data_IF_462896531658
#
_entry.id   IF_462896531658
#
_cell.length_a   1.000
_cell.length_b   1.000
_cell.length_c   1.000
_cell.angle_alpha   90.00
_cell.angle_beta   90.00
_cell.angle_gamma   90.00
#
_symmetry.space_group_name_H-M   'P 1'
#
loop_
_entity.id
_entity.type
_entity.pdbx_description
1 polymer ?
#
# COMPACT_ATOMS: atom_id res chain seq x y z
N UNK A 1 -18.63 4.41 -1.40
CA UNK A 1 -17.40 4.91 -0.30
C UNK A 1 -16.01 4.56 -1.00
N UNK A 2 -15.45 5.03 -0.44
CA UNK A 2 -13.90 4.72 -0.78
C UNK A 2 -13.10 3.80 -0.97
N UNK A 3 -13.22 2.68 -1.56
CA UNK A 3 -12.57 1.24 -1.31
C UNK A 3 -10.97 1.73 -0.60
N UNK A 4 -10.45 0.76 0.23
CA UNK A 4 -9.43 0.54 0.47
C UNK A 4 -8.11 1.12 -0.36
N UNK A 5 -8.23 0.23 -1.50
CA UNK A 5 -7.23 0.50 -2.48
C UNK A 5 -6.93 2.30 -2.68
N UNK A 6 -7.90 3.09 -3.04
CA UNK A 6 -7.70 4.35 -2.78
C UNK A 6 -6.79 4.87 -1.68
N UNK A 7 -6.84 4.72 -0.61
CA UNK A 7 -6.38 4.72 0.31
C UNK A 7 -4.65 4.61 0.62
N UNK A 8 -4.56 3.43 0.16
CA UNK A 8 -3.62 2.50 -0.43
C UNK A 8 -2.53 3.35 -1.67
N UNK A 9 -3.17 3.96 -2.59
CA UNK A 9 -2.42 4.52 -3.61
C UNK A 9 -2.20 6.25 -3.02
N UNK A 10 -2.78 6.64 -2.24
CA UNK A 10 -2.43 7.88 -1.71
C UNK A 10 -0.99 8.14 -1.04
N UNK A 11 -1.02 6.48 -0.25
CA UNK A 11 -0.20 6.38 0.95
C UNK A 11 1.38 6.06 0.01
N UNK A 12 1.17 5.39 -1.40
CA UNK A 12 2.33 5.07 -1.89
C UNK A 12 2.77 5.81 -2.88
N UNK A 13 1.87 7.26 -2.65
CA UNK A 13 2.57 8.34 -3.46
C UNK A 13 2.72 9.42 -2.65
N UNK A 14 2.68 8.77 -1.41
CA UNK A 14 3.72 9.97 -0.38
C UNK A 14 5.12 8.88 -0.33
N UNK A 15 4.74 7.68 -0.49
CA UNK A 15 6.31 7.35 -0.43
C UNK A 15 7.04 7.79 -1.50
N UNK A 16 6.86 8.10 -2.89
CA UNK A 16 7.26 8.40 -4.03
C UNK A 16 7.31 9.91 -4.01
N UNK A 17 6.65 10.57 -3.03
CA UNK A 17 6.90 11.89 -3.07
C UNK A 17 8.27 12.17 -1.93
N UNK A 18 8.45 11.42 -1.59
CA UNK A 18 9.26 11.06 -0.24
C UNK A 18 10.87 10.56 -0.94
N UNK A 19 10.92 10.22 -2.19
CA UNK A 19 11.79 10.26 -2.95
C UNK A 19 12.66 8.27 -2.65
N UNK A 20 11.48 7.81 -2.05
CA UNK A 20 11.85 6.44 -1.90
C UNK A 20 12.34 5.55 -3.19
N UNK A 21 12.85 4.78 -3.36
CA UNK A 21 13.70 3.90 -3.91
C UNK A 21 13.55 2.10 -3.91
N UNK A 22 11.95 1.95 -3.26
CA UNK A 22 12.16 0.68 -2.12
C UNK A 22 11.07 1.20 -1.49
N UNK A 23 9.50 0.69 -2.29
CA UNK A 23 7.92 0.63 -1.52
C UNK A 23 7.68 -1.08 -1.29
N UNK A 24 7.35 -1.18 0.03
CA UNK A 24 6.81 -2.46 -0.01
C UNK A 24 5.64 -2.75 0.55
N UNK A 25 4.13 -3.37 0.26
CA UNK A 25 3.07 -3.11 0.18
C UNK A 25 2.53 -4.50 0.57
N UNK A 26 2.32 -4.10 1.92
CA UNK A 26 1.85 -6.11 2.43
C UNK A 26 0.75 -5.91 2.58
N UNK A 27 -0.72 -6.94 2.45
CA UNK A 27 -1.67 -6.99 2.87
C UNK A 27 -1.99 -8.46 3.36
N UNK A 28 -2.48 -8.06 4.62
CA UNK A 28 -2.94 -9.80 4.99
C UNK A 28 -4.35 -9.87 5.56
N UNK A 29 -4.59 -11.10 4.86
CA UNK A 29 -6.24 -11.64 5.78
C UNK A 29 -5.97 -12.86 6.53
N UNK A 30 -6.54 -12.26 8.00
CA UNK A 30 -6.35 -13.75 9.09
C UNK A 30 -8.20 -13.47 9.32
N UNK A 31 -8.64 -14.41 8.45
CA UNK A 31 -10.01 -15.17 8.64
C UNK A 31 -10.16 -15.87 10.28
N UNK A 32 -9.24 -16.39 11.01
CA UNK A 32 -9.22 -17.10 12.34
C UNK A 32 -8.74 -16.06 13.00
N UNK A 33 -8.21 -14.89 12.80
CA UNK A 33 -8.26 -13.63 13.89
C UNK A 33 -9.04 -12.18 13.76
N UNK A 34 -10.15 -12.65 12.35
CA UNK A 34 -10.64 -11.56 12.07
C UNK A 34 -10.33 -9.97 11.79
N UNK A 35 -9.26 -10.39 10.82
CA UNK A 35 -8.42 -9.46 10.79
C UNK A 35 -7.67 -9.19 9.15
N UNK A 36 -8.08 -8.00 8.84
CA UNK A 36 -7.18 -7.71 7.54
C UNK A 36 -5.96 -6.99 8.15
N UNK A 37 -5.57 -6.82 7.62
CA UNK A 37 -4.15 -5.45 7.90
C UNK A 37 -3.04 -5.40 6.39
N UNK A 38 -3.33 -3.77 6.63
CA UNK A 38 -1.88 -3.33 5.31
C UNK A 38 -0.82 -2.39 6.04
N UNK A 39 0.34 -2.95 5.66
CA UNK A 39 1.53 -2.15 5.77
C UNK A 39 2.19 -1.77 4.69
N UNK A 40 2.66 -0.82 4.51
CA UNK A 40 3.52 0.12 3.42
C UNK A 40 4.42 0.39 4.61
N UNK A 41 5.79 0.36 3.25
CA UNK A 41 7.11 0.14 4.48
C UNK A 41 8.03 1.33 3.00
N UNK A 42 8.64 2.11 3.17
CA UNK A 42 9.59 2.62 2.36
C UNK A 42 10.68 3.15 2.75
N UNK A 43 11.63 3.41 2.18
CA UNK A 43 12.79 3.73 2.21
C UNK A 43 13.38 5.50 2.00
N UNK A 44 12.20 6.26 2.03
CA UNK A 44 12.31 7.78 1.39
C UNK A 44 13.39 8.49 2.73
N UNK A 45 12.86 9.58 2.16
CA UNK A 45 13.35 10.42 3.31
C UNK A 45 12.82 10.53 4.83
N UNK A 46 11.61 9.88 5.42
CA UNK A 46 11.42 9.93 6.51
C UNK A 46 11.06 11.05 7.11
N UNK A 47 9.95 11.10 8.36
CA UNK A 47 9.46 12.13 8.95
C UNK A 47 10.27 12.32 10.59
N UNK A 48 10.30 13.47 10.85
CA UNK A 48 10.36 13.60 12.58
C UNK A 48 8.90 13.64 13.01
N UNK A 49 9.57 12.94 14.56
CA UNK A 49 8.23 12.56 15.52
C UNK A 49 6.93 13.42 15.84
N UNK A 50 7.68 15.12 15.40
CA UNK A 50 6.85 16.39 15.53
C UNK A 50 5.79 16.11 13.96
N UNK A 51 6.58 15.39 12.99
CA UNK A 51 5.91 15.30 11.37
C UNK A 51 4.74 14.25 11.46
N UNK A 52 5.21 13.13 12.51
CA UNK A 52 4.79 12.02 12.30
C UNK A 52 3.45 12.56 13.69
N UNK A 53 3.28 13.16 14.57
CA UNK A 53 2.17 13.42 15.00
C UNK A 53 1.25 13.99 14.52
N UNK A 54 1.65 15.60 13.85
CA UNK A 54 1.21 16.11 12.64
C UNK A 54 0.27 15.79 11.85
N UNK A 55 1.01 14.60 11.19
CA UNK A 55 0.11 13.78 10.15
C UNK A 55 -1.09 12.97 10.63
N UNK A 56 -0.88 12.55 11.55
CA UNK A 56 -2.22 11.86 12.08
C UNK A 56 -3.09 12.27 12.55
N UNK A 57 -3.25 13.83 13.07
CA UNK A 57 -3.93 14.41 13.50
C UNK A 57 -5.12 15.06 12.73
N UNK A 58 -7.03 14.61 12.06
CA UNK A 58 -7.20 14.75 11.16
C UNK A 58 -7.43 16.39 11.08
N UNK A 59 -7.22 17.64 12.34
CA UNK A 59 -7.53 18.70 12.69
C UNK A 59 -6.20 19.66 12.22
N UNK A 60 -5.42 19.16 11.73
CA UNK A 60 -4.06 19.47 11.68
C UNK A 60 -3.81 19.53 10.04
N UNK A 61 -4.75 20.38 9.28
CA UNK A 61 -4.42 20.64 7.73
C UNK A 61 -4.15 22.44 8.17
N UNK A 62 -2.51 22.54 8.01
CA UNK A 62 -1.98 23.24 7.38
C UNK A 62 -2.30 23.56 6.06
N UNK A 63 -2.79 24.84 5.59
CA UNK A 63 -2.98 25.39 4.57
C UNK A 63 -1.22 25.84 3.63
N UNK A 64 -0.04 25.97 4.82
CA UNK A 64 0.63 26.48 4.40
C UNK A 64 2.25 25.22 4.04
N UNK A 65 1.94 23.93 4.25
CA UNK A 65 3.02 22.82 4.28
C UNK A 65 2.23 21.91 3.01
N UNK A 66 2.80 21.89 2.16
CA UNK A 66 3.39 20.73 1.17
C UNK A 66 1.99 19.76 1.44
N UNK A 67 0.78 19.71 1.09
CA UNK A 67 0.23 18.28 0.65
C UNK A 67 0.45 16.96 1.07
N UNK A 68 0.07 17.32 2.33
CA UNK A 68 -0.24 16.16 3.07
C UNK A 68 -1.74 15.89 3.56
N UNK A 69 -2.48 15.59 2.74
CA UNK A 69 -3.75 15.29 2.08
C UNK A 69 -4.58 14.63 3.01
N UNK A 70 -5.60 14.34 3.11
CA UNK A 70 -6.48 14.24 4.08
C UNK A 70 -6.82 12.85 4.10
N UNK A 71 -6.17 12.17 3.23
CA UNK A 71 -5.94 10.64 3.28
C UNK A 71 -5.40 9.82 4.36
N UNK A 72 -4.67 9.89 4.98
CA UNK A 72 -3.85 9.51 6.39
C UNK A 72 -5.22 9.71 7.50
N UNK A 73 -5.51 11.09 8.27
CA UNK A 73 -6.63 10.93 9.05
C UNK A 73 -7.82 10.15 8.75
N UNK A 74 -8.18 10.62 7.55
CA UNK A 74 -9.40 9.85 6.75
C UNK A 74 -9.28 8.21 7.28
N UNK A 75 -8.09 7.64 6.44
CA UNK A 75 -7.95 6.26 6.75
C UNK A 75 -8.25 5.89 8.05
N UNK A 76 -7.16 6.67 8.95
CA UNK A 76 -7.17 6.27 10.74
C UNK A 76 -8.90 6.15 11.52
N UNK A 77 -9.26 7.38 10.62
CA UNK A 77 -10.54 7.20 11.62
C UNK A 77 -11.68 5.84 11.07
N UNK A 78 -11.37 5.77 9.17
CA UNK A 78 -12.10 4.42 9.22
C UNK A 78 -11.83 2.88 9.87
N UNK A 79 -10.66 3.10 10.49
CA UNK A 79 -9.74 1.98 10.61
C UNK A 79 -10.68 1.84 12.00
N UNK A 80 -10.85 2.77 13.12
CA UNK A 80 -10.71 2.92 14.26
C UNK A 80 -12.48 2.55 14.09
N UNK A 81 -13.45 3.42 12.97
CA UNK A 81 -14.76 3.05 13.02
C UNK A 81 -14.69 1.52 12.52
N UNK A 82 -14.28 0.55 12.34
CA UNK A 82 -14.17 -0.88 11.50
C UNK A 82 -13.38 -1.69 12.90
N UNK A 83 -13.52 -1.79 14.23
CA UNK A 83 -12.63 -2.50 15.35
C UNK A 83 -11.37 -2.44 15.06
N UNK A 84 -10.30 -1.39 14.10
CA UNK A 84 -9.26 -1.72 13.72
C UNK A 84 -8.58 -0.24 14.85
N UNK A 85 -7.31 -0.02 13.83
CA UNK A 85 -6.69 1.59 13.84
C UNK A 85 -5.40 1.44 13.07
N UNK A 86 -4.56 2.50 13.27
CA UNK A 86 -3.13 2.62 12.64
C UNK A 86 -1.81 3.34 13.22
N UNK A 87 -1.12 2.61 13.10
CA UNK A 87 0.65 2.97 13.28
C UNK A 87 0.85 3.93 12.36
N UNK A 88 2.20 4.81 12.54
CA UNK A 88 3.11 5.12 11.77
C UNK A 88 4.36 5.40 12.10
N UNK A 89 5.55 4.51 11.93
CA UNK A 89 6.65 5.18 12.32
C UNK A 89 7.97 5.28 11.44
N UNK A 90 8.38 6.61 11.63
CA UNK A 90 9.09 6.80 10.98
C UNK A 90 10.18 7.66 11.37
N UNK A 91 11.63 7.95 10.51
CA UNK A 91 12.92 8.22 11.02
C UNK A 91 13.00 9.12 9.84
N UNK A 92 14.29 10.35 10.56
CA UNK A 92 14.72 11.12 9.14
C UNK A 92 15.72 10.04 8.58
N UNK A 93 16.04 10.01 6.94
CA UNK A 93 16.82 9.26 6.34
C UNK A 93 17.04 7.86 6.72
N UNK A 94 15.68 7.19 7.03
CA UNK A 94 15.22 5.66 7.19
C UNK A 94 14.16 5.75 6.36
N UNK A 95 13.20 6.20 6.23
CA UNK A 95 11.96 6.09 5.54
C UNK A 95 10.40 6.26 7.04
N UNK A 96 9.56 5.42 6.21
CA UNK A 96 8.05 5.19 6.96
C UNK A 96 7.75 4.28 6.72
N UNK A 97 6.98 3.28 7.58
CA UNK A 97 6.33 2.50 8.06
C UNK A 97 4.65 3.08 8.14
N UNK A 98 4.04 2.71 7.57
CA UNK A 98 2.28 2.88 7.96
C UNK A 98 1.74 1.31 8.20
N UNK A 99 1.40 1.45 9.13
CA UNK A 99 0.25 -0.03 9.37
C UNK A 99 -0.80 -0.09 10.03
N UNK A 100 -1.83 -0.07 9.28
CA UNK A 100 -3.09 -0.64 9.28
C UNK A 100 -4.21 -1.48 9.56
N UNK A 101 -5.02 -1.59 10.40
CA UNK A 101 -5.77 -2.85 10.84
C UNK A 101 -7.10 -2.15 10.89
N UNK A 102 -8.21 -3.33 10.56
CA UNK A 102 -9.55 -3.46 10.42
C UNK A 102 -10.36 -4.75 11.04
N UNK A 103 -11.11 -4.88 11.74
CA UNK A 103 -11.62 -5.94 12.03
C UNK A 103 -12.57 -6.85 10.55
N UNK A 104 -11.42 -7.89 10.07
CA UNK A 104 -12.18 -8.32 8.86
C UNK A 104 -13.85 -8.48 8.64
N UNK A 105 -14.60 -9.12 9.12
CA UNK A 105 -16.12 -8.73 9.25
C UNK A 105 -16.78 -7.64 9.59
N UNK A 106 -16.07 -6.38 9.94
CA UNK A 106 -16.78 -5.31 10.19
C UNK A 106 -17.79 -5.04 9.10
N UNK A 107 -19.19 -4.30 9.28
CA UNK A 107 -19.82 -4.30 8.60
C UNK A 107 -19.81 -2.90 7.25
N UNK A 108 -19.13 -2.37 8.34
CA UNK A 108 -19.14 -0.54 7.71
C UNK A 108 -17.53 -0.60 6.91
N UNK A 109 -17.16 -1.88 7.17
CA UNK A 109 -15.39 -1.70 6.63
C UNK A 109 -15.78 -1.86 5.34
N UNK A 110 -14.93 -0.51 4.73
CA UNK A 110 -14.79 -0.80 3.15
C UNK A 110 -14.15 -1.72 2.48
N UNK A 111 -14.70 -2.57 1.23
CA UNK A 111 -13.91 -3.39 0.44
C UNK A 111 -12.32 -2.85 0.45
N UNK A 112 -11.71 -3.90 -0.19
CA UNK A 112 -9.92 -3.91 -0.39
C UNK A 112 -9.80 -3.42 -1.56
N UNK A 113 -11.29 -3.43 -2.87
CA UNK A 113 -11.16 -2.99 -3.88
C UNK A 113 -10.29 -3.45 -4.82
N UNK A 114 -9.87 -3.19 -6.33
CA UNK A 114 -9.40 -4.17 -7.41
C UNK A 114 -7.96 -4.01 -7.22
N UNK A 115 -7.03 -4.64 -6.65
CA UNK A 115 -5.76 -4.63 -6.63
C UNK A 115 -5.15 -5.19 -7.34
N UNK A 116 -5.33 -5.32 -8.83
CA UNK A 116 -5.24 -5.71 -9.66
C UNK A 116 -4.78 -4.32 -10.17
N UNK A 117 -5.74 -3.58 -10.48
CA UNK A 117 -5.92 -2.22 -11.42
C UNK A 117 -5.20 -1.58 -10.45
N UNK A 118 -4.88 -1.19 -8.77
CA UNK A 118 -4.60 -1.02 -8.42
C UNK A 118 -2.70 -0.53 -7.94
N UNK A 119 -2.47 -2.09 -8.37
CA UNK A 119 -1.11 -2.16 -8.58
C UNK A 119 -0.78 -1.94 -10.06
N UNK A 120 -1.25 -2.03 -11.06
CA UNK A 120 -1.08 -0.96 -12.35
C UNK A 120 -0.66 0.26 -11.93
N UNK A 121 -1.60 0.75 -11.08
CA UNK A 121 -1.82 2.32 -10.69
C UNK A 121 -0.06 2.89 -10.16
N UNK A 122 -0.20 1.62 -9.23
CA UNK A 122 1.25 2.51 -8.36
C UNK A 122 2.14 2.02 -9.34
N UNK A 123 2.35 1.14 -10.09
CA UNK A 123 3.58 1.04 -11.07
C UNK A 123 4.03 2.12 -11.88
N UNK A 124 2.86 2.27 -12.50
CA UNK A 124 2.84 3.96 -13.10
C UNK A 124 2.85 5.26 -12.71
N UNK A 125 3.03 5.14 -11.11
CA UNK A 125 3.15 6.27 -10.44
C UNK A 125 4.53 6.25 -10.03
N UNK A 126 5.22 5.19 -9.96
CA UNK A 126 6.55 5.18 -9.86
C UNK A 126 7.84 5.67 -10.73
N UNK A 127 8.92 6.66 -9.80
CA UNK A 127 10.10 6.79 -10.74
C UNK A 127 11.02 5.42 -10.99
N UNK A 128 11.38 5.74 -12.19
CA UNK A 128 12.14 4.69 -12.98
C UNK A 128 13.61 4.30 -11.85
N UNK A 129 13.79 4.75 -10.96
CA UNK A 129 15.16 4.27 -9.73
C UNK A 129 14.02 3.69 -8.31
N UNK A 130 12.76 3.62 -8.97
CA UNK A 130 12.12 3.43 -7.74
C UNK A 130 11.27 1.73 -7.98
N UNK A 131 11.53 0.66 -6.79
CA UNK A 131 11.27 -0.91 -7.09
C UNK A 131 9.92 -0.70 -5.76
N UNK A 132 8.91 -1.72 -6.55
CA UNK A 132 8.04 -1.90 -5.66
C UNK A 132 8.33 -3.72 -4.96
N UNK A 133 7.34 -4.06 -4.20
CA UNK A 133 6.96 -5.27 -3.57
C UNK A 133 5.61 -5.24 -3.00
N UNK A 134 4.71 -6.23 -3.76
CA UNK A 134 3.52 -6.20 -3.28
C UNK A 134 3.25 -7.96 -3.01
N UNK A 135 2.99 -7.75 -1.41
CA UNK A 135 2.81 -9.24 -1.01
C UNK A 135 1.70 -9.31 -0.10
N UNK A 136 0.54 -10.75 -0.65
CA UNK A 136 -0.53 -10.33 -0.44
C UNK A 136 -0.80 -11.63 0.40
N UNK A 137 -1.23 -12.10 1.53
CA UNK A 137 -1.42 -13.24 2.35
C UNK A 137 -2.83 -13.27 2.55
N UNK A 138 -3.59 -14.54 2.52
CA UNK A 138 -4.99 -15.08 3.00
C UNK A 138 -4.70 -16.09 3.58
N UNK A 139 -4.86 -16.28 4.76
CA UNK A 139 -5.03 -17.45 5.99
C UNK A 139 -3.01 -17.91 5.62
N UNK A 140 -2.98 -18.77 5.36
CA UNK A 140 -1.34 -19.49 4.95
C UNK A 140 -1.06 -18.83 3.46
N UNK A 141 -2.27 -19.19 2.66
CA UNK A 141 -1.65 -18.81 1.38
C UNK A 141 -1.12 -17.48 1.13
N UNK A 142 0.30 -17.17 -0.06
CA UNK A 142 0.81 -16.22 0.06
C UNK A 142 0.99 -15.95 -1.51
N UNK A 143 0.89 -14.78 -2.30
CA UNK A 143 1.36 -14.07 -3.63
C UNK A 143 2.16 -13.27 -3.54
N UNK A 144 3.27 -13.33 -4.12
CA UNK A 144 4.25 -11.92 -4.14
C UNK A 144 4.36 -11.45 -5.92
N UNK A 145 4.83 -9.81 -5.91
CA UNK A 145 5.01 -9.50 -7.16
C UNK A 145 6.43 -8.34 -6.76
N UNK A 146 7.06 -8.43 -7.35
CA UNK A 146 8.38 -7.65 -7.26
C UNK A 146 8.87 -6.92 -8.19
N UNK A 147 9.31 -6.06 -8.32
CA UNK A 147 9.70 -5.51 -9.99
C UNK A 147 11.06 -5.27 -9.95
N UNK A 148 11.61 -5.81 -9.00
CA UNK A 148 13.25 -6.25 -8.75
C UNK A 148 13.32 -7.42 -9.78
N UNK A 149 12.61 -8.69 -9.57
CA UNK A 149 12.46 -9.46 -10.38
C UNK A 149 11.94 -9.44 -11.43
N UNK A 150 11.12 -8.44 -11.76
CA UNK A 150 10.80 -8.02 -13.27
C UNK A 150 11.65 -7.87 -14.07
N UNK A 151 12.77 -7.03 -13.69
CA UNK A 151 13.36 -6.11 -14.00
C UNK A 151 14.39 -7.11 -14.68
N UNK A 152 14.88 -8.05 -13.86
CA UNK A 152 15.94 -9.35 -14.36
C UNK A 152 15.51 -10.19 -14.95
N UNK A 153 14.01 -10.21 -15.57
CA UNK A 153 13.50 -11.72 -16.24
C UNK A 153 13.61 -10.10 -17.58
N UNK A 154 12.97 -9.52 -17.40
CA UNK A 154 12.61 -8.53 -18.64
C UNK A 154 13.55 -7.90 -19.45
N UNK A 155 14.80 -7.32 -18.80
CA UNK A 155 15.89 -6.71 -18.76
C UNK A 155 16.23 -5.68 -18.29
N UNK A 156 17.13 -4.84 -17.67
CA UNK A 156 16.88 -3.63 -17.23
C UNK A 156 16.90 -1.97 -18.43
N UNK A 157 16.47 -2.35 -19.68
CA UNK A 157 15.86 -1.65 -20.90
C UNK A 157 14.25 -1.77 -20.72
N UNK A 158 13.76 -2.55 -20.37
CA UNK A 158 12.18 -2.57 -20.57
C UNK A 158 11.35 -1.64 -19.17
N UNK A 159 10.75 -0.48 -19.84
CA UNK A 159 10.41 -0.02 -19.29
C UNK A 159 8.83 -0.72 -18.75
N UNK A 160 8.97 -0.85 -17.32
CA UNK A 160 7.73 -1.32 -16.55
C UNK A 160 6.13 -0.37 -16.88
N UNK A 161 6.41 0.67 -17.40
CA UNK A 161 5.17 1.08 -17.92
C UNK A 161 4.85 0.79 -19.43
N UNK A 162 5.58 0.08 -20.10
CA UNK A 162 4.80 -0.30 -21.54
C UNK A 162 3.69 -1.16 -21.27
N UNK A 163 2.78 -0.30 -22.26
CA UNK A 163 1.54 -1.15 -22.25
C UNK A 163 1.28 -2.43 -21.79
N UNK A 164 2.25 -3.53 -22.69
CA UNK A 164 2.65 -4.85 -22.86
C UNK A 164 2.77 -5.48 -21.61
N UNK A 165 3.38 -4.55 -20.47
CA UNK A 165 3.97 -5.44 -19.60
C UNK A 165 2.93 -4.75 -18.43
N UNK A 166 2.30 -3.99 -18.18
CA UNK A 166 1.14 -3.47 -17.46
C UNK A 166 0.00 -4.53 -17.35
N UNK A 167 -0.47 -4.66 -19.17
CA UNK A 167 -1.36 -5.81 -19.03
C UNK A 167 -0.46 -6.85 -17.82
N UNK A 168 0.17 -7.48 -18.24
CA UNK A 168 0.85 -8.92 -17.79
C UNK A 168 0.71 -8.50 -16.47
N UNK A 169 1.19 -7.74 -15.75
CA UNK A 169 0.67 -7.36 -14.34
C UNK A 169 -0.15 -6.98 -14.16
N UNK A 170 -0.87 -6.88 -14.64
CA UNK A 170 -2.51 -6.84 -13.97
C UNK A 170 -2.83 -8.27 -13.97
N UNK A 171 -3.00 -8.86 -15.11
CA UNK A 171 -3.06 -10.20 -15.11
C UNK A 171 -2.54 -11.09 -14.11
N UNK A 172 -0.78 -11.37 -14.27
CA UNK A 172 -0.90 -11.66 -13.12
C UNK A 172 -0.74 -11.87 -11.44
N UNK A 173 -1.34 -10.29 -11.17
CA UNK A 173 -1.78 -10.37 -9.83
C UNK A 173 -3.41 -10.91 -9.77
N UNK A 174 -4.11 -10.76 -10.78
CA UNK A 174 -5.51 -10.88 -10.28
C UNK A 174 -5.64 -12.92 -10.29
N UNK A 175 -4.69 -13.11 -11.51
CA UNK A 175 -4.91 -14.74 -11.25
C UNK A 175 -4.45 -14.94 -9.74
N UNK A 176 -3.18 -14.45 -9.27
CA UNK A 176 -1.93 -14.72 -7.96
C UNK A 176 -3.30 -14.55 -7.00
N UNK A 177 -4.56 -13.57 -6.38
CA UNK A 177 -5.17 -13.38 -6.13
C UNK A 177 -6.25 -14.39 -5.82
N UNK A 178 -6.54 -14.91 -7.03
CA UNK A 178 -7.79 -15.58 -7.31
C UNK A 178 -7.42 -17.08 -6.76
N UNK A 179 -5.97 -17.91 -6.79
CA UNK A 179 -5.34 -18.66 -6.39
C UNK A 179 -5.49 -18.85 -5.36
N UNK A 180 -4.59 -17.77 -4.78
CA UNK A 180 -4.14 -17.57 -2.92
C UNK A 180 -6.09 -17.37 -1.95
N UNK A 181 -7.24 -17.42 -2.33
CA UNK A 181 -8.51 -17.15 -1.94
C UNK A 181 -9.25 -18.52 -2.18
N UNK A 182 -9.01 -19.21 -3.03
CA UNK A 182 -9.54 -20.67 -3.53
C UNK A 182 -9.24 -21.57 -2.60
N UNK A 183 -7.22 -21.20 -2.36
CA UNK A 183 -6.53 -22.49 -1.49
C UNK A 183 -6.88 -21.82 0.13
N UNK A 184 -7.76 -21.04 0.66
CA UNK A 184 -7.99 -20.60 2.00
C UNK A 184 -9.75 -20.91 2.12
N UNK A 185 -10.30 -21.29 1.63
CA UNK A 185 -11.81 -21.57 1.75
C UNK A 185 -11.24 -23.52 2.06
#
# INVERSE_FOLDING_TARGET
>A
MREIAHHILDLVQNSVTANATLIQLIIAEDYKQNRLSIKIVDNGVGMSQEIVEKVIDPFYTTRTTRNVGLGIPMFKVNAEMCGGGMTITSEVGKGTEVYVWFDHNHIDRPPLGDMASTTVGIVLSLESSCDFEYVHCVNASKFVLDTRELREVLGVEVDLSEISVLQWIKEYVAEGLSEIHKESL
#
